data_IF_522663176044
#
_entry.id   IF_522663176044
#
_cell.length_a   1.000
_cell.length_b   1.000
_cell.length_c   1.000
_cell.angle_alpha   90.00
_cell.angle_beta   90.00
_cell.angle_gamma   90.00
#
_symmetry.space_group_name_H-M   'P 1'
#
loop_
_entity.id
_entity.type
_entity.pdbx_description
1 polymer ?
#
# COMPACT_ATOMS: atom_id res chain seq x y z
N UNK A 1 18.10 -58.72 -27.03
CA UNK A 1 16.83 -57.60 -27.52
C UNK A 1 17.48 -56.54 -26.48
N UNK A 2 18.11 -55.41 -27.31
CA UNK A 2 18.83 -54.15 -26.78
C UNK A 2 17.03 -53.51 -28.21
N UNK A 3 16.32 -52.81 -26.74
CA UNK A 3 16.02 -51.54 -27.12
C UNK A 3 14.85 -50.85 -26.29
N UNK A 4 15.58 -49.72 -26.61
CA UNK A 4 15.41 -48.09 -25.89
C UNK A 4 14.50 -48.11 -24.90
N UNK A 5 14.47 -48.13 -23.40
CA UNK A 5 13.36 -47.15 -22.12
C UNK A 5 14.30 -46.01 -22.34
N UNK A 6 15.25 -45.43 -22.31
CA UNK A 6 16.24 -43.93 -22.60
C UNK A 6 15.31 -43.17 -22.74
N UNK A 7 14.56 -42.47 -23.91
CA UNK A 7 13.97 -41.77 -24.40
C UNK A 7 12.67 -41.06 -23.99
N UNK A 8 11.85 -41.37 -23.01
CA UNK A 8 10.80 -40.83 -22.28
C UNK A 8 10.76 -40.33 -21.20
N UNK A 9 12.27 -39.73 -20.10
CA UNK A 9 11.96 -39.72 -19.10
C UNK A 9 13.03 -38.16 -18.92
N UNK A 10 13.26 -37.92 -20.37
CA UNK A 10 14.09 -36.47 -20.07
C UNK A 10 13.18 -35.06 -20.68
N UNK A 11 12.03 -35.48 -21.18
CA UNK A 11 10.91 -34.38 -21.93
C UNK A 11 9.63 -33.88 -20.80
N UNK A 12 9.56 -34.02 -19.64
CA UNK A 12 9.17 -33.81 -18.24
C UNK A 12 9.53 -32.85 -17.64
N UNK A 13 10.84 -32.57 -17.80
CA UNK A 13 11.42 -31.20 -16.54
C UNK A 13 11.92 -30.30 -17.00
N UNK A 14 11.79 -29.66 -17.76
CA UNK A 14 11.93 -28.06 -18.86
C UNK A 14 11.36 -27.35 -19.10
N UNK A 15 9.67 -27.74 -18.70
CA UNK A 15 8.82 -26.88 -19.45
C UNK A 15 8.74 -25.73 -18.59
N UNK A 16 8.88 -25.77 -17.08
CA UNK A 16 8.84 -25.03 -15.44
C UNK A 16 9.27 -23.46 -15.99
N UNK A 17 10.06 -23.17 -16.81
CA UNK A 17 10.97 -22.14 -16.23
C UNK A 17 10.41 -20.48 -17.44
N UNK A 18 9.58 -20.77 -18.56
CA UNK A 18 9.52 -19.74 -19.87
C UNK A 18 8.03 -19.27 -19.65
N UNK A 19 8.02 -18.67 -18.40
CA UNK A 19 6.68 -17.59 -18.28
C UNK A 19 7.28 -16.55 -18.65
N UNK A 20 7.06 -15.74 -19.48
CA UNK A 20 7.49 -14.00 -19.83
C UNK A 20 6.60 -13.46 -18.72
N UNK A 21 6.53 -13.21 -17.70
CA UNK A 21 6.38 -12.17 -16.44
C UNK A 21 6.17 -10.73 -17.54
N UNK A 22 5.52 -10.45 -18.45
CA UNK A 22 5.05 -9.12 -18.86
C UNK A 22 4.41 -8.33 -17.79
N UNK A 23 5.42 -7.68 -16.98
CA UNK A 23 4.95 -6.49 -16.06
C UNK A 23 4.68 -5.27 -16.93
N UNK A 24 3.35 -5.44 -17.92
CA UNK A 24 3.33 -3.89 -18.19
C UNK A 24 2.55 -2.99 -17.36
N UNK A 25 3.03 -2.53 -16.05
CA UNK A 25 2.53 -1.55 -15.39
C UNK A 25 2.68 0.05 -16.29
N UNK A 26 1.65 -0.14 -17.16
CA UNK A 26 1.02 1.35 -17.64
C UNK A 26 0.68 1.86 -16.53
N UNK A 27 1.17 2.14 -15.41
CA UNK A 27 0.18 3.04 -14.21
C UNK A 27 0.88 4.57 -15.10
N UNK A 28 -0.31 5.12 -15.77
CA UNK A 28 -0.71 6.39 -15.79
C UNK A 28 -1.03 6.90 -15.48
N UNK A 29 -0.42 7.87 -14.45
CA UNK A 29 -0.77 8.68 -13.22
C UNK A 29 -2.10 9.45 -13.89
N UNK A 30 -3.19 9.53 -13.62
CA UNK A 30 -4.06 10.00 -13.68
C UNK A 30 -4.36 11.02 -12.80
N UNK A 31 -4.14 12.24 -13.14
CA UNK A 31 -4.67 13.32 -12.11
C UNK A 31 -5.78 13.37 -11.59
N UNK A 32 -6.07 13.28 -10.36
CA UNK A 32 -7.11 13.27 -9.45
C UNK A 32 -8.39 14.22 -10.18
N UNK A 33 -9.78 13.55 -10.62
CA UNK A 33 -10.72 14.45 -10.85
C UNK A 33 -10.81 15.18 -9.55
N UNK A 34 -11.24 16.42 -9.82
CA UNK A 34 -11.45 17.45 -8.51
C UNK A 34 -12.88 17.26 -8.09
N UNK A 35 -13.04 17.23 -6.86
CA UNK A 35 -14.28 16.24 -5.85
C UNK A 35 -14.14 15.55 -5.49
N UNK A 36 -13.45 14.33 -5.83
CA UNK A 36 -12.89 13.14 -4.70
C UNK A 36 -12.30 13.24 -3.75
N UNK A 37 -12.52 12.73 -2.72
CA UNK A 37 -11.52 12.63 -1.25
C UNK A 37 -10.60 11.55 -2.12
N UNK A 38 -9.46 11.62 -1.52
CA UNK A 38 -8.41 10.37 -1.89
C UNK A 38 -7.43 10.26 -0.55
N UNK A 39 -7.06 9.24 -0.93
CA UNK A 39 -5.50 8.82 -0.43
C UNK A 39 -4.42 9.90 -0.56
N UNK A 40 -3.63 10.39 -0.14
CA UNK A 40 -2.51 10.86 -0.89
C UNK A 40 -1.11 11.16 -0.02
N UNK A 41 -0.18 11.98 -0.26
CA UNK A 41 1.14 12.08 0.25
C UNK A 41 1.78 10.91 0.30
N UNK A 42 3.66 10.94 0.08
CA UNK A 42 4.17 10.06 -0.34
C UNK A 42 3.82 8.55 0.32
N UNK A 43 3.64 8.40 2.06
CA UNK A 43 3.35 7.60 2.53
C UNK A 43 1.64 7.27 3.04
N UNK A 44 0.99 8.03 2.42
CA UNK A 44 -0.70 7.74 2.25
C UNK A 44 -1.09 8.53 3.38
N UNK A 45 -0.70 9.48 4.22
CA UNK A 45 -0.97 10.36 5.15
C UNK A 45 -2.06 11.14 5.54
N UNK A 46 -2.32 11.76 3.96
CA UNK A 46 -3.31 12.80 3.75
C UNK A 46 -4.39 12.49 3.12
N UNK A 47 -5.42 12.95 3.34
CA UNK A 47 -6.84 13.06 2.93
C UNK A 47 -6.88 14.18 2.26
N UNK A 48 -7.20 14.17 1.23
CA UNK A 48 -7.43 15.06 0.23
C UNK A 48 -8.52 15.31 -1.39
N UNK A 49 -8.81 16.49 -1.50
CA UNK A 49 -9.45 15.98 -2.67
C UNK A 49 -8.82 16.59 -4.01
N UNK A 50 -7.68 16.34 -3.62
CA UNK A 50 -6.12 16.49 -4.89
C UNK A 50 -5.51 15.85 -4.35
N UNK A 51 -4.48 15.68 -5.07
CA UNK A 51 -2.81 15.05 -4.89
C UNK A 51 -2.11 16.21 -4.05
N UNK A 52 -1.76 15.93 -3.40
CA UNK A 52 -0.80 16.43 -2.03
C UNK A 52 0.53 15.45 -2.12
N UNK A 53 2.22 16.04 -2.48
CA UNK A 53 3.19 15.52 -2.54
C UNK A 53 3.57 16.26 -1.02
N UNK A 54 4.20 14.92 -0.27
CA UNK A 54 5.21 15.32 1.13
C UNK A 54 6.05 14.95 0.68
N UNK A 55 7.31 14.94 1.89
CA UNK A 55 8.34 14.47 2.16
C UNK A 55 8.13 12.94 2.49
N UNK A 56 9.06 11.87 1.75
CA UNK A 56 8.81 10.33 1.71
C UNK A 56 9.39 10.33 3.44
N UNK A 57 8.89 10.59 4.56
CA UNK A 57 8.74 10.09 5.73
C UNK A 57 8.07 9.71 6.20
N UNK A 58 8.30 8.17 6.45
CA UNK A 58 7.45 7.47 7.29
C UNK A 58 7.19 7.67 8.86
N UNK A 59 5.96 7.74 9.33
CA UNK A 59 6.18 7.98 10.62
C UNK A 59 5.17 6.84 11.55
N UNK A 60 5.60 6.50 12.28
CA UNK A 60 4.55 5.45 13.04
C UNK A 60 3.44 5.35 13.51
N UNK A 61 3.01 6.49 13.58
CA UNK A 61 1.58 7.09 13.41
C UNK A 61 0.51 7.06 12.45
N UNK A 62 1.09 6.92 11.26
CA UNK A 62 0.75 6.44 9.72
C UNK A 62 0.24 5.40 9.80
N UNK A 63 0.41 4.58 10.90
CA UNK A 63 -0.14 3.21 10.27
C UNK A 63 -1.25 3.14 11.01
N UNK A 64 -1.91 3.88 11.92
CA UNK A 64 -3.43 4.44 11.86
C UNK A 64 -4.13 5.02 11.11
N UNK A 65 -3.90 5.62 9.91
CA UNK A 65 -4.48 5.58 8.74
C UNK A 65 -4.48 4.73 7.60
N UNK A 66 -4.03 3.26 7.78
CA UNK A 66 -3.66 1.79 6.86
C UNK A 66 -5.33 1.56 6.98
N UNK A 67 -6.20 1.55 8.11
CA UNK A 67 -7.67 1.32 8.27
C UNK A 67 -8.71 2.17 8.29
N UNK A 68 -8.30 3.55 8.09
CA UNK A 68 -9.38 4.72 7.71
C UNK A 68 -9.55 4.79 6.24
N UNK A 69 -10.64 5.34 6.18
CA UNK A 69 -11.13 5.63 4.58
C UNK A 69 -11.42 6.81 4.80
N UNK A 70 -10.69 7.70 3.36
CA UNK A 70 -10.76 9.08 3.12
C UNK A 70 -11.88 9.75 2.81
N UNK A 71 -12.40 10.03 2.98
CA UNK A 71 -14.08 10.47 2.63
C UNK A 71 -14.58 11.93 2.73
N UNK A 72 -15.35 12.57 2.14
CA UNK A 72 -15.97 13.63 2.38
C UNK A 72 -16.82 13.81 3.74
N UNK A 73 -16.28 14.63 4.26
CA UNK A 73 -17.02 15.09 5.68
C UNK A 73 -18.18 16.00 5.66
N UNK A 74 -18.85 16.02 6.18
CA UNK A 74 -20.36 16.81 6.58
C UNK A 74 -20.32 18.00 5.97
N UNK A 75 -19.06 19.13 6.46
CA UNK A 75 -18.50 20.31 6.37
C UNK A 75 -17.97 20.85 4.65
N UNK A 76 -17.86 19.51 4.02
CA UNK A 76 -17.24 19.36 2.53
C UNK A 76 -16.06 19.04 2.40
N UNK A 77 -15.43 19.27 3.49
CA UNK A 77 -14.07 19.09 3.51
C UNK A 77 -13.61 17.81 3.07
N UNK A 78 -12.16 16.76 2.95
CA UNK A 78 -12.24 15.63 2.77
C UNK A 78 -11.32 15.40 4.02
N UNK A 79 -11.54 14.11 4.69
CA UNK A 79 -11.32 13.94 6.12
C UNK A 79 -11.15 12.63 6.21
N UNK A 80 -10.16 11.89 7.38
CA UNK A 80 -10.48 10.92 7.64
C UNK A 80 -11.80 10.22 8.52
N UNK A 81 -12.15 8.84 7.82
CA UNK A 81 -13.11 8.19 8.66
C UNK A 81 -12.76 6.68 9.19
N UNK A 82 -12.42 6.31 10.54
CA UNK A 82 -12.51 5.13 10.99
C UNK A 82 -12.67 4.88 12.67
N UNK A 83 -13.11 3.24 12.38
CA UNK A 83 -13.29 3.37 13.96
C UNK A 83 -11.73 2.92 14.55
N UNK A 84 -11.79 3.48 16.21
CA UNK A 84 -10.60 3.81 16.48
C UNK A 84 -9.23 4.65 16.06
N UNK A 85 -9.22 5.37 14.94
CA UNK A 85 -8.47 6.33 14.37
C UNK A 85 -7.55 7.41 15.59
N UNK A 86 -9.12 8.03 16.15
CA UNK A 86 -8.44 9.03 16.81
C UNK A 86 -7.50 8.59 17.93
N UNK A 87 -8.14 7.59 18.10
CA UNK A 87 -7.58 6.39 19.74
C UNK A 87 -6.35 5.98 19.34
N UNK A 88 -5.82 5.60 18.27
CA UNK A 88 -4.57 5.30 17.91
C UNK A 88 -3.59 6.48 17.71
N UNK A 89 -4.08 7.81 17.03
CA UNK A 89 -3.18 8.89 16.99
C UNK A 89 -2.98 9.24 18.38
N UNK A 90 -3.54 9.28 19.54
CA UNK A 90 -3.43 9.70 20.75
C UNK A 90 -2.60 8.63 21.23
N UNK A 91 -2.21 7.27 20.95
CA UNK A 91 -0.99 6.73 21.33
C UNK A 91 0.04 6.70 21.33
N UNK A 92 0.06 7.30 20.24
CA UNK A 92 1.50 7.52 19.26
C UNK A 92 1.57 9.40 19.55
N UNK A 93 0.48 9.82 19.99
CA UNK A 93 0.94 11.71 20.40
C UNK A 93 1.45 11.23 22.19
N UNK A 94 0.81 10.25 22.74
CA UNK A 94 1.53 10.13 24.17
C UNK A 94 2.78 9.21 24.38
N UNK A 95 2.61 8.33 23.04
CA UNK A 95 3.91 7.45 23.40
C UNK A 95 5.30 8.77 22.49
N UNK A 96 5.22 9.47 22.40
CA UNK A 96 6.42 10.43 21.84
C UNK A 96 7.03 10.97 23.33
N UNK A 97 6.74 10.86 23.81
CA UNK A 97 7.32 11.35 25.56
C UNK A 97 7.83 9.83 26.22
N UNK A 98 7.46 8.72 25.76
CA UNK A 98 8.05 7.33 26.26
C UNK A 98 9.53 6.74 25.28
N UNK A 99 10.24 7.89 25.12
CA UNK A 99 11.72 7.51 24.74
C UNK A 99 12.31 6.07 26.02
N UNK A 100 12.02 4.83 25.36
CA UNK A 100 12.70 3.52 26.37
C UNK A 100 11.57 3.03 27.04
N UNK A 101 11.26 1.93 26.23
CA UNK A 101 11.17 0.42 26.54
C UNK A 101 12.31 -0.53 25.36
N UNK A 102 13.05 -0.50 24.87
CA UNK A 102 14.19 -2.02 25.80
C UNK A 102 13.18 -2.74 26.58
N UNK A 103 12.75 -3.88 25.77
CA UNK A 103 13.25 -5.36 25.67
C UNK A 103 12.78 -6.34 24.28
#
# INVERSE_FOLDING_TARGET
MRLTTAAFLLSLLTTALTSPVSLDVNLKPTKPKPGFCQRTGCSGEVCANQTVYTTCVFREEYVCYQSAECIKQDDGSCGWLGEGLENCLEEYRKGGDKKTTAV
#
